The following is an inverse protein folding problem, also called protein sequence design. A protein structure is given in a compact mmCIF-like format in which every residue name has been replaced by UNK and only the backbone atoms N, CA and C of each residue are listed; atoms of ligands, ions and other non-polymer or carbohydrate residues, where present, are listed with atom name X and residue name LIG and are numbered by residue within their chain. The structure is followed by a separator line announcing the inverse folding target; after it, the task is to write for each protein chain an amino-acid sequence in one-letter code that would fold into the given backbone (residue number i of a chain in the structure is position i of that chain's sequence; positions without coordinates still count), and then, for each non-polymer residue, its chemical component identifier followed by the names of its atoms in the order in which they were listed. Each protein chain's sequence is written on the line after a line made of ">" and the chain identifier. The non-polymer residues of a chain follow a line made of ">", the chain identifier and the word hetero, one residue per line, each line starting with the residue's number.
data_IF_218636764083
#
_entry.id   IF_218636764083
#
_cell.length_a   1.000
_cell.length_b   1.000
_cell.length_c   1.000
_cell.angle_alpha   90.00
_cell.angle_beta   90.00
_cell.angle_gamma   90.00
#
_symmetry.space_group_name_H-M   'P 1'
#
loop_
_entity.id
_entity.type
_entity.pdbx_description
1 polymer ?
#
# COMPACT_ATOMS: atom_id res chain seq x y z
N UNK A 1 -20.25 38.52 -11.68
CA UNK A 1 -19.33 37.57 -12.35
C UNK A 1 -18.37 36.85 -11.34
N UNK A 2 -18.56 35.89 -10.48
CA UNK A 2 -17.31 35.55 -9.66
C UNK A 2 -16.76 34.27 -10.39
N UNK A 3 -15.47 34.84 -10.78
CA UNK A 3 -14.31 33.51 -11.83
C UNK A 3 -14.59 32.08 -10.60
N UNK A 4 -15.21 31.39 -11.81
CA UNK A 4 -14.88 30.13 -11.18
C UNK A 4 -13.54 29.40 -10.67
N UNK A 5 -13.12 29.29 -9.80
CA UNK A 5 -11.64 29.00 -9.49
C UNK A 5 -11.20 28.04 -10.01
N UNK A 6 -10.35 28.40 -10.85
CA UNK A 6 -9.62 27.09 -11.98
C UNK A 6 -8.78 26.44 -11.26
N UNK A 7 -8.87 26.80 -10.10
CA UNK A 7 -8.33 24.97 -8.71
C UNK A 7 -8.50 24.30 -8.27
N UNK A 8 -8.38 22.87 -8.37
CA UNK A 8 -8.59 21.78 -8.07
C UNK A 8 -9.82 21.43 -6.90
N UNK A 9 -10.79 21.33 -6.79
CA UNK A 9 -11.81 21.20 -6.37
C UNK A 9 -11.45 20.50 -4.60
N UNK A 10 -10.32 20.76 -3.95
CA UNK A 10 -9.59 20.21 -2.96
C UNK A 10 -10.11 19.82 -1.78
N UNK A 11 -10.92 21.37 -1.15
CA UNK A 11 -12.13 21.06 0.02
C UNK A 11 -12.83 20.24 -0.13
N UNK A 12 -13.30 19.61 -1.21
CA UNK A 12 -14.45 18.11 -1.29
C UNK A 12 -13.67 17.18 -1.13
N UNK A 13 -12.29 17.00 -1.24
CA UNK A 13 -11.62 15.86 -1.76
C UNK A 13 -11.22 15.48 0.20
N UNK A 14 -10.46 17.39 0.48
CA UNK A 14 -10.03 17.10 2.10
C UNK A 14 -11.50 16.67 3.07
N UNK A 15 -12.42 16.96 2.51
CA UNK A 15 -13.89 17.03 3.87
C UNK A 15 -13.86 15.56 3.73
N UNK A 16 -13.56 14.29 2.29
CA UNK A 16 -13.69 12.86 2.58
C UNK A 16 -12.70 12.38 3.74
N UNK A 17 -11.53 12.50 3.90
CA UNK A 17 -10.27 12.31 4.66
C UNK A 17 -10.47 12.61 6.26
N UNK A 18 -10.93 14.31 6.05
CA UNK A 18 -11.26 14.88 7.57
C UNK A 18 -11.92 13.97 8.37
N UNK A 19 -12.65 13.20 8.64
CA UNK A 19 -13.43 12.49 9.32
C UNK A 19 -12.61 11.38 9.96
N UNK A 20 -12.73 11.05 11.03
CA UNK A 20 -11.65 9.96 12.00
C UNK A 20 -12.14 8.19 11.38
N UNK A 21 -13.39 8.32 11.18
CA UNK A 21 -14.18 6.79 10.66
C UNK A 21 -13.89 6.43 9.34
N UNK A 22 -14.34 7.72 8.37
CA UNK A 22 -13.85 7.40 7.00
C UNK A 22 -12.11 7.10 6.85
N UNK A 23 -11.62 8.41 7.09
CA UNK A 23 -10.27 7.48 7.32
C UNK A 23 -9.70 6.51 7.71
N UNK A 24 -10.08 5.95 8.89
CA UNK A 24 -9.55 4.59 9.06
C UNK A 24 -10.53 3.21 8.30
N UNK A 25 -11.35 4.15 7.58
CA UNK A 25 -11.97 2.68 6.44
C UNK A 25 -11.62 3.19 5.43
N UNK A 26 -10.59 4.34 4.47
CA UNK A 26 -9.80 4.43 3.77
C UNK A 26 -8.66 3.89 3.80
N UNK A 27 -8.10 4.08 5.09
CA UNK A 27 -6.77 3.18 5.94
C UNK A 27 -6.65 1.56 5.78
N UNK A 28 -7.75 1.00 6.20
CA UNK A 28 -8.36 -0.49 5.82
C UNK A 28 -8.11 -0.75 4.81
N UNK A 29 -8.89 0.23 3.62
CA UNK A 29 -8.82 -0.30 2.11
C UNK A 29 -7.67 -0.19 1.18
N UNK A 30 -6.72 0.61 1.84
CA UNK A 30 -5.17 0.93 1.61
C UNK A 30 -4.07 -0.63 1.53
N UNK A 31 -4.76 -1.59 1.60
CA UNK A 31 -4.15 -2.86 2.23
C UNK A 31 -4.33 -3.73 0.83
N UNK A 32 -5.36 -2.76 0.21
CA UNK A 32 -5.30 -3.51 -1.50
C UNK A 32 -6.79 -4.44 -1.86
N UNK A 33 -7.31 -4.93 -0.62
CA UNK A 33 -8.08 -6.08 -0.36
C UNK A 33 -9.34 -5.31 -1.32
N UNK A 34 -10.88 -6.06 -1.08
CA UNK A 34 -12.02 -5.53 -0.83
C UNK A 34 -12.79 -5.77 0.23
N UNK A 35 -13.11 -5.08 0.87
CA UNK A 35 -13.74 -5.09 2.17
C UNK A 35 -15.44 -5.15 2.10
N UNK A 36 -16.09 -5.44 2.78
CA UNK A 36 -17.67 -5.71 3.24
C UNK A 36 -18.31 -4.71 4.07
N UNK A 37 -19.06 -4.28 3.76
CA UNK A 37 -19.52 -2.88 5.15
C UNK A 37 -19.21 -3.02 6.03
N UNK A 38 -19.24 -4.81 6.94
CA UNK A 38 -18.99 -4.92 8.40
C UNK A 38 -17.54 -4.74 8.54
N UNK A 39 -16.61 -5.35 7.77
CA UNK A 39 -15.43 -5.16 8.12
C UNK A 39 -14.91 -3.67 8.37
N UNK A 40 -15.36 -2.97 7.13
CA UNK A 40 -15.21 -1.22 7.20
C UNK A 40 -15.56 -0.93 8.99
N UNK A 41 -17.28 -1.03 9.05
CA UNK A 41 -17.25 -0.58 10.14
C UNK A 41 -16.66 -1.45 11.94
N UNK A 42 -16.01 -2.08 11.33
CA UNK A 42 -15.42 -2.59 12.75
C UNK A 42 -13.77 -2.03 12.09
N UNK A 43 -13.34 -1.76 11.48
CA UNK A 43 -11.78 -1.40 11.40
C UNK A 43 -11.67 -0.09 11.87
N UNK A 44 -13.22 0.89 11.50
CA UNK A 44 -13.63 2.62 11.65
C UNK A 44 -14.22 2.08 13.16
N UNK A 45 -14.45 1.18 13.97
CA UNK A 45 -15.17 1.27 15.26
C UNK A 45 -16.61 2.38 15.67
N UNK A 46 -17.35 1.79 14.41
CA UNK A 46 -18.94 2.25 14.04
C UNK A 46 -19.84 1.49 14.02
N UNK A 47 -20.93 1.96 14.54
CA UNK A 47 -22.28 0.99 13.94
C UNK A 47 -22.18 0.76 12.39
N UNK A 48 -22.83 -0.14 11.99
CA UNK A 48 -23.34 -0.61 10.47
C UNK A 48 -24.52 0.78 9.84
N UNK A 49 -25.18 1.42 10.64
CA UNK A 49 -25.87 2.51 9.86
C UNK A 49 -24.56 3.58 9.82
N UNK A 50 -24.16 4.36 10.65
CA UNK A 50 -23.26 5.42 10.40
C UNK A 50 -21.92 4.65 9.56
N UNK A 51 -21.50 3.72 9.41
CA UNK A 51 -20.77 2.98 7.99
C UNK A 51 -21.03 3.29 6.76
N UNK A 52 -22.34 3.03 6.66
CA UNK A 52 -23.09 2.84 5.52
C UNK A 52 -23.45 4.30 4.96
N UNK A 53 -23.63 5.20 6.00
CA UNK A 53 -23.57 7.20 5.63
C UNK A 53 -22.35 7.49 5.15
N UNK A 54 -21.18 6.79 5.39
CA UNK A 54 -19.53 7.45 5.34
C UNK A 54 -19.75 6.73 4.12
N UNK A 55 -19.83 5.28 3.44
CA UNK A 55 -19.63 4.75 2.87
C UNK A 55 -20.35 5.18 0.97
N UNK A 56 -21.69 5.79 1.52
CA UNK A 56 -21.90 6.56 0.67
C UNK A 56 -21.45 7.77 -0.07
N UNK A 57 -20.86 8.69 1.13
CA UNK A 57 -20.37 10.03 0.92
C UNK A 57 -19.19 9.12 0.19
N UNK A 58 -18.08 8.21 0.37
CA UNK A 58 -17.20 8.12 -0.48
C UNK A 58 -17.18 7.73 -1.49
N UNK A 59 -18.48 6.32 -1.73
CA UNK A 59 -18.97 6.17 -3.32
C UNK A 59 -19.10 7.58 -4.23
N UNK A 60 -19.82 8.54 -3.43
CA UNK A 60 -20.06 9.96 -3.79
C UNK A 60 -19.28 11.05 -4.73
N UNK A 61 -18.43 10.59 -3.88
CA UNK A 61 -16.78 11.17 -3.81
C UNK A 61 -15.92 10.92 -4.70
N UNK A 62 -16.50 9.38 -5.17
CA UNK A 62 -15.23 8.45 -6.14
C UNK A 62 -13.78 8.08 -5.53
N UNK A 63 -13.72 8.39 -3.95
CA UNK A 63 -13.14 7.46 -3.23
C UNK A 63 -12.74 6.48 -3.32
N UNK A 64 -14.00 5.45 -3.35
CA UNK A 64 -14.42 3.89 -2.94
C UNK A 64 -15.04 3.75 -4.16
N UNK A 65 -15.04 2.11 -4.86
CA UNK A 65 -16.54 2.05 -5.34
C UNK A 65 -16.15 0.49 -4.84
N UNK A 66 -17.80 -0.03 -5.25
CA UNK A 66 -18.46 -1.00 -4.67
C UNK A 66 -18.56 -2.13 -5.57
N UNK A 67 -18.31 -3.06 -5.86
CA UNK A 67 -18.38 -4.09 -6.22
C UNK A 67 -20.00 -5.17 -5.52
N UNK A 68 -20.65 -5.42 -6.55
CA UNK A 68 -21.36 -6.63 -5.78
C UNK A 68 -21.15 -8.15 -6.11
N UNK A 69 -20.54 -9.39 -5.33
CA UNK A 69 -20.78 -9.96 -5.19
C UNK A 69 -21.38 -11.21 -4.35
N UNK A 70 -22.02 -11.57 -5.55
CA UNK A 70 -23.52 -12.21 -5.01
C UNK A 70 -24.17 -11.64 -4.33
N UNK A 71 -24.28 -11.65 -2.65
CA UNK A 71 -25.76 -11.10 -1.85
C UNK A 71 -24.94 -10.39 -1.14
N UNK A 72 -23.52 -10.12 -1.16
CA UNK A 72 -23.12 -9.02 -0.48
C UNK A 72 -22.05 -8.25 -1.05
N UNK A 73 -21.82 -6.73 -1.20
CA UNK A 73 -21.26 -5.76 -1.34
C UNK A 73 -19.80 -5.60 -0.87
N UNK A 74 -18.85 -5.15 -1.64
CA UNK A 74 -17.83 -5.14 -1.64
C UNK A 74 -16.90 -4.00 -1.76
N UNK A 75 -16.41 -2.96 -0.97
CA UNK A 75 -15.93 -1.91 -1.62
C UNK A 75 -14.15 -1.83 -1.63
N UNK A 76 -13.58 -1.24 -2.19
CA UNK A 76 -12.30 -0.65 -2.50
C UNK A 76 -11.86 0.09 -3.25
N UNK A 77 -10.58 0.80 -2.64
CA UNK A 77 -10.64 1.82 -3.48
C UNK A 77 -10.82 2.59 -5.02
N UNK A 78 -11.18 3.37 -5.30
CA UNK A 78 -11.31 3.43 -6.95
C UNK A 78 -10.78 2.81 -8.03
N UNK A 79 -9.33 3.31 -7.21
CA UNK A 79 -8.23 3.44 -8.40
C UNK A 79 -6.61 3.71 -7.63
N UNK A 80 -5.45 4.04 -8.21
CA UNK A 80 -4.29 4.21 -7.68
C UNK A 80 -4.01 5.72 -7.21
N UNK A 81 -4.96 6.46 -7.86
CA UNK A 81 -4.17 8.20 -7.76
C UNK A 81 -4.96 7.77 -6.21
N UNK A 82 -6.16 8.09 -6.08
CA UNK A 82 -6.82 7.74 -4.62
C UNK A 82 -5.48 7.23 -3.51
N UNK A 83 -4.94 6.50 -3.90
CA UNK A 83 -4.13 5.35 -2.76
C UNK A 83 -2.97 6.19 -2.94
N UNK A 84 -1.90 7.16 -4.02
CA UNK A 84 -1.02 7.81 -3.63
C UNK A 84 -1.29 9.07 -3.30
N UNK A 85 -2.91 9.61 -3.57
CA UNK A 85 -2.98 10.93 -2.71
C UNK A 85 -3.37 10.41 -1.22
N UNK A 86 -3.71 9.77 -0.49
CA UNK A 86 -3.78 9.20 0.87
C UNK A 86 -2.78 8.94 1.24
N UNK A 87 -1.41 8.26 0.80
CA UNK A 87 -0.38 7.78 1.05
C UNK A 87 0.42 9.43 1.20
N UNK A 88 0.29 10.24 0.03
CA UNK A 88 1.19 11.65 0.19
C UNK A 88 0.64 12.03 2.05
N UNK A 89 -0.69 12.08 1.76
CA UNK A 89 -1.29 12.89 2.82
C UNK A 89 -0.81 12.01 4.75
N UNK A 90 -0.68 10.87 4.54
CA UNK A 90 0.03 10.09 5.40
C UNK A 90 1.34 10.50 5.97
N UNK A 91 2.58 10.88 4.67
CA UNK A 91 3.67 11.87 4.39
C UNK A 91 3.41 12.72 5.52
N UNK A 92 2.63 13.90 5.06
CA UNK A 92 2.18 15.02 5.76
C UNK A 92 1.84 15.33 7.09
N UNK A 93 0.83 13.91 7.52
CA UNK A 93 0.56 13.35 8.94
C UNK A 93 1.70 13.38 9.91
N UNK A 94 2.80 12.74 9.16
CA UNK A 94 3.95 12.03 10.00
C UNK A 94 4.94 13.12 10.10
N UNK A 95 4.98 14.27 9.26
CA UNK A 95 6.07 14.67 9.58
C UNK A 95 6.54 15.71 11.03
N UNK A 96 6.08 15.48 11.88
CA UNK A 96 6.31 15.86 13.35
C UNK A 96 6.08 14.59 14.40
N UNK A 97 6.66 13.48 14.46
CA UNK A 97 6.19 12.44 15.17
C UNK A 97 7.31 12.44 15.52
N UNK A 98 7.44 12.06 17.31
CA UNK A 98 8.45 12.03 18.00
C UNK A 98 8.59 10.55 18.14
N UNK A 99 9.90 10.38 18.13
CA UNK A 99 10.38 8.53 18.16
C UNK A 99 9.58 7.82 19.52
N UNK A 100 8.97 8.23 20.43
CA UNK A 100 8.36 8.05 21.77
C UNK A 100 7.22 7.72 21.35
N UNK A 101 5.75 8.06 19.99
CA UNK A 101 4.82 7.58 19.57
C UNK A 101 4.63 6.47 18.63
N UNK A 102 5.99 6.43 17.91
CA UNK A 102 6.33 4.81 17.16
C UNK A 102 6.83 3.97 18.03
N UNK A 103 6.84 3.98 19.68
CA UNK A 103 7.35 2.33 20.30
C UNK A 103 6.15 1.87 20.73
N UNK A 104 5.12 1.81 20.43
CA UNK A 104 3.92 0.90 20.12
C UNK A 104 4.43 -0.01 19.71
N UNK A 105 3.84 -1.42 20.32
CA UNK A 105 4.35 -2.63 19.19
C UNK A 105 3.26 -2.88 17.59
N UNK A 106 2.23 -2.03 18.30
CA UNK A 106 1.19 -2.06 17.09
C UNK A 106 2.18 -1.20 15.67
N UNK A 107 2.61 0.01 16.41
CA UNK A 107 3.09 1.01 15.18
C UNK A 107 4.21 0.49 14.73
N UNK A 108 5.58 -0.97 15.74
CA UNK A 108 6.40 -1.23 15.48
C UNK A 108 6.56 -2.35 14.49
N UNK A 109 5.37 -2.94 14.60
CA UNK A 109 4.93 -3.71 13.54
C UNK A 109 4.43 -3.29 12.49
N UNK A 110 3.37 -1.98 12.04
CA UNK A 110 3.35 -1.54 10.86
C UNK A 110 4.53 -0.65 9.83
N UNK A 111 5.70 -0.68 10.96
CA UNK A 111 6.66 0.22 10.38
C UNK A 111 7.95 -0.89 9.87
N UNK A 112 8.14 -2.20 10.74
CA UNK A 112 8.82 -3.36 10.03
C UNK A 112 8.22 -3.48 8.56
N UNK A 113 6.69 -3.96 8.34
CA UNK A 113 6.07 -4.59 6.80
C UNK A 113 4.80 -4.31 7.05
N UNK A 114 4.40 -4.04 6.01
CA UNK A 114 3.04 -3.89 5.12
C UNK A 114 2.71 -3.53 4.54
N UNK A 115 1.42 -3.68 3.47
CA UNK A 115 0.85 -3.38 2.72
C UNK A 115 0.70 -2.42 2.28
N UNK A 116 1.20 -0.97 1.29
CA UNK A 116 0.90 -0.02 1.10
C UNK A 116 -0.23 0.05 0.26
N UNK A 117 -0.37 -0.18 -0.76
CA UNK A 117 -1.49 -0.58 -1.86
C UNK A 117 -0.98 -1.41 -2.72
N UNK A 118 -1.08 -2.92 -2.12
CA UNK A 118 -0.98 -4.13 -3.05
C UNK A 118 0.43 -4.26 -3.17
N UNK A 119 1.12 -3.72 -2.50
CA UNK A 119 2.66 -3.77 -2.65
C UNK A 119 3.56 -3.39 -1.02
N UNK A 120 4.45 -4.45 -0.62
CA UNK A 120 5.15 -4.43 0.55
C UNK A 120 5.87 -3.28 0.84
N UNK A 121 5.51 -2.57 1.96
CA UNK A 121 6.54 -1.47 2.22
C UNK A 121 6.69 -1.29 4.14
N UNK A 122 7.46 -0.82 4.18
CA UNK A 122 8.24 -0.47 5.76
C UNK A 122 9.50 -0.86 5.34
N UNK A 123 9.95 -1.22 6.82
CA UNK A 123 11.98 -1.62 6.75
C UNK A 123 11.85 -2.83 5.91
N UNK A 124 10.74 -3.61 6.00
CA UNK A 124 10.91 -5.18 4.81
C UNK A 124 10.84 -4.71 3.08
N UNK A 125 10.06 -3.72 3.01
CA UNK A 125 9.60 -3.55 1.56
C UNK A 125 10.77 -2.55 0.91
N UNK A 126 11.84 -1.80 1.89
CA UNK A 126 12.72 -0.53 1.53
C UNK A 126 13.86 -1.84 1.71
N UNK A 127 13.79 -3.01 2.41
CA UNK A 127 15.42 -3.60 1.95
C UNK A 127 15.24 -4.41 0.56
N UNK A 128 13.60 -5.06 0.68
CA UNK A 128 13.72 -5.66 -1.30
C UNK A 128 14.08 -4.50 -2.35
N UNK A 129 13.66 -3.13 -2.07
CA UNK A 129 13.43 -2.44 -3.10
C UNK A 129 15.48 -1.82 -3.30
N UNK A 130 16.12 -2.10 -2.10
CA UNK A 130 17.64 -2.03 -2.20
C UNK A 130 18.58 -3.01 -2.52
N UNK A 131 17.54 -3.96 -2.44
CA UNK A 131 18.24 -5.56 -2.74
C UNK A 131 18.26 -5.35 -4.57
N UNK A 132 17.44 -5.35 -4.69
CA UNK A 132 17.38 -5.01 -6.16
C UNK A 132 17.63 -4.25 -6.76
N UNK A 133 17.97 -2.71 -6.64
CA UNK A 133 18.43 -2.01 -6.83
C UNK A 133 20.45 -2.24 -6.72
N UNK A 134 20.24 -3.04 -5.72
CA UNK A 134 22.32 -2.84 -5.32
C UNK A 134 22.51 -4.27 -6.47
N UNK A 135 21.62 -5.15 -7.10
CA UNK A 135 22.00 -5.92 -7.90
C UNK A 135 21.76 -5.23 -9.18
N UNK A 136 21.78 -4.34 -9.64
CA UNK A 136 21.70 -3.35 -10.85
C UNK A 136 20.25 -4.05 -11.41
N UNK A 137 19.45 -4.47 -10.64
CA UNK A 137 18.25 -5.04 -11.34
C UNK A 137 17.57 -3.98 -11.60
N UNK A 138 17.45 -2.96 -11.68
CA UNK A 138 16.29 -1.85 -12.05
C UNK A 138 17.29 -0.78 -13.03
N UNK A 139 16.60 -0.39 -14.01
CA UNK A 139 17.02 0.55 -15.26
C UNK A 139 16.58 1.40 -15.05
N UNK A 140 16.58 3.11 -14.27
CA UNK A 140 15.57 3.99 -14.54
C UNK A 140 15.04 3.82 -16.03
N UNK A 141 13.80 4.99 -15.97
CA UNK A 141 13.17 4.98 -17.11
C UNK A 141 11.94 6.01 -17.17
N UNK A 142 11.69 6.80 -17.98
CA UNK A 142 10.46 7.79 -17.74
C UNK A 142 9.36 7.94 -16.90
N UNK A 143 8.77 7.13 -16.84
CA UNK A 143 7.70 6.61 -15.46
C UNK A 143 8.28 5.28 -14.03
N UNK A 144 9.54 5.86 -14.23
CA UNK A 144 9.79 4.85 -13.37
C UNK A 144 11.34 3.91 -13.52
N UNK A 145 11.32 2.61 -13.37
CA UNK A 145 12.14 1.65 -13.72
C UNK A 145 11.46 0.33 -14.82
N UNK A 146 12.21 -0.01 -15.03
CA UNK A 146 12.65 -1.34 -16.43
C UNK A 146 13.09 -2.61 -15.52
N UNK A 147 12.86 -3.64 -15.57
CA UNK A 147 13.05 -4.82 -14.70
C UNK A 147 15.01 -5.25 -16.12
N UNK A 148 15.49 -5.25 -15.12
CA UNK A 148 17.00 -5.84 -16.71
C UNK A 148 17.46 -7.40 -15.99
N UNK A 149 18.06 -7.37 -16.86
CA UNK A 149 18.60 -9.05 -16.88
C UNK A 149 18.75 -9.60 -15.24
N UNK A 150 20.08 -8.56 -14.63
CA UNK A 150 20.56 -9.01 -13.86
C UNK A 150 19.06 -8.95 -12.71
N UNK A 151 18.25 -8.08 -12.98
CA UNK A 151 16.85 -8.17 -12.12
C UNK A 151 16.02 -9.46 -12.06
N UNK A 152 15.92 -9.68 -13.44
CA UNK A 152 15.08 -11.10 -13.42
C UNK A 152 16.08 -12.20 -12.81
N UNK A 153 17.30 -12.34 -12.82
CA UNK A 153 18.37 -13.24 -12.17
C UNK A 153 18.22 -13.08 -10.67
N UNK A 154 18.13 -11.89 -10.24
CA UNK A 154 17.65 -11.72 -8.95
C UNK A 154 16.28 -12.27 -8.04
N UNK A 155 15.01 -11.96 -8.89
CA UNK A 155 13.83 -12.45 -8.34
C UNK A 155 13.74 -14.30 -8.87
N UNK A 156 14.77 -14.66 -9.56
CA UNK A 156 14.83 -15.80 -9.98
C UNK A 156 15.37 -16.59 -8.63
N UNK A 157 16.24 -15.96 -8.21
CA UNK A 157 16.41 -16.58 -6.63
C UNK A 157 15.46 -16.30 -5.69
N UNK A 158 14.55 -15.37 -5.33
CA UNK A 158 13.37 -16.00 -4.64
C UNK A 158 12.22 -16.92 -5.43
N UNK A 159 12.22 -17.22 -6.28
CA UNK A 159 11.53 -18.27 -7.46
C UNK A 159 10.41 -17.57 -7.99
N UNK A 160 10.54 -16.51 -8.28
CA UNK A 160 9.53 -15.19 -8.22
C UNK A 160 9.84 -15.30 -9.91
N UNK A 161 8.81 -14.88 -10.49
CA UNK A 161 9.22 -15.15 -12.25
C UNK A 161 8.11 -13.65 -12.77
N UNK A 162 8.95 -12.79 -13.02
CA UNK A 162 8.67 -11.14 -13.19
C UNK A 162 7.44 -11.15 -14.61
N UNK A 163 6.19 -10.68 -14.20
CA UNK A 163 5.36 -10.39 -15.50
C UNK A 163 6.02 -9.60 -16.31
N UNK A 164 5.46 -9.75 -17.70
CA UNK A 164 6.01 -8.33 -18.12
C UNK A 164 5.38 -7.10 -18.25
N UNK A 165 5.54 -6.34 -18.16
CA UNK A 165 5.44 -4.64 -18.91
C UNK A 165 3.89 -4.38 -18.81
N UNK A 166 3.27 -4.23 -18.13
CA UNK A 166 1.06 -3.90 -18.67
C UNK A 166 1.01 -2.65 -19.50
N UNK A 167 0.03 -2.29 -19.95
CA UNK A 167 0.03 -1.04 -20.68
C UNK A 167 -0.74 0.21 -20.05
N UNK A 168 -1.15 -0.67 -19.18
CA UNK A 168 -2.52 0.45 -18.17
C UNK A 168 -1.74 0.88 -16.94
N UNK A 169 -0.69 0.16 -16.03
CA UNK A 169 -0.21 0.62 -14.88
C UNK A 169 1.36 0.78 -15.02
N UNK A 170 1.49 1.63 -14.44
CA UNK A 170 3.03 1.69 -14.06
C UNK A 170 3.75 0.45 -13.77
N UNK A 171 4.73 0.10 -14.13
CA UNK A 171 5.67 -1.63 -14.17
C UNK A 171 5.97 -1.00 -12.51
N UNK A 172 7.31 -0.50 -12.69
CA UNK A 172 8.10 -0.36 -11.19
C UNK A 172 8.47 1.36 -11.16
N UNK A 173 8.14 1.61 -10.06
CA UNK A 173 8.25 3.18 -10.04
C UNK A 173 8.44 3.14 -8.27
N UNK A 174 8.98 4.28 -7.94
CA UNK A 174 9.43 4.51 -6.09
C UNK A 174 8.17 5.30 -5.57
N UNK A 175 7.91 4.38 -4.51
CA UNK A 175 6.93 4.94 -3.29
C UNK A 175 7.49 5.30 -1.66
N UNK A 176 7.17 6.59 -1.57
CA UNK A 176 7.91 6.68 -0.29
C UNK A 176 7.10 6.29 0.89
N UNK A 177 8.04 5.66 1.61
CA UNK A 177 7.25 5.19 3.03
C UNK A 177 7.23 6.11 4.04
N UNK A 178 5.82 6.44 4.35
CA UNK A 178 5.76 7.67 5.56
C UNK A 178 6.39 7.11 6.61
N UNK A 179 6.71 5.80 7.64
CA UNK A 179 7.41 5.71 8.57
C UNK A 179 8.76 5.57 8.83
N UNK A 180 9.26 5.36 7.08
CA UNK A 180 10.72 5.49 7.10
C UNK A 180 11.61 6.62 6.28
N UNK A 181 10.42 7.59 5.79
CA UNK A 181 10.76 8.40 4.73
C UNK A 181 11.87 7.74 4.00
N UNK A 182 11.81 6.72 3.15
CA UNK A 182 12.94 6.09 1.92
C UNK A 182 11.79 5.40 1.35
N UNK A 183 12.44 5.23 -0.29
CA UNK A 183 11.70 5.04 -1.19
C UNK A 183 11.39 3.03 -1.12
N UNK A 184 10.15 2.97 -1.53
CA UNK A 184 9.99 1.14 -1.48
C UNK A 184 9.40 1.38 -2.71
N UNK A 185 9.40 -0.05 -3.42
CA UNK A 185 9.32 -0.54 -4.46
C UNK A 185 7.40 -0.81 -5.29
N UNK A 186 7.20 0.24 -5.60
CA UNK A 186 5.80 0.16 -6.01
C UNK A 186 5.19 0.06 -7.95
N UNK A 187 4.41 -0.31 -8.20
CA UNK A 187 3.73 -0.90 -9.75
C UNK A 187 3.62 -2.37 -9.47
N UNK A 188 3.33 -2.60 -11.12
CA UNK A 188 2.67 -4.21 -10.95
C UNK A 188 3.61 -5.14 -10.95
N UNK A 189 5.04 -5.02 -11.28
CA UNK A 189 6.26 -5.73 -10.32
C UNK A 189 5.87 -5.81 -8.97
N UNK A 190 6.26 -4.85 -8.40
CA UNK A 190 5.82 -4.80 -6.92
C UNK A 190 4.73 -5.39 -6.26
N UNK A 191 3.64 -5.46 -6.69
CA UNK A 191 2.17 -6.02 -6.04
C UNK A 191 2.67 -7.62 -6.56
N UNK A 192 2.83 -8.13 -8.02
CA UNK A 192 2.86 -9.72 -8.15
C UNK A 192 4.45 -10.04 -7.22
N UNK A 193 5.17 -9.13 -6.76
CA UNK A 193 6.42 -9.56 -5.89
C UNK A 193 5.40 -10.24 -4.33
N UNK A 194 5.22 -9.12 -4.15
CA UNK A 194 4.44 -8.66 -2.88
C UNK A 194 2.84 -10.16 -2.82
N UNK A 195 2.89 -10.45 -4.03
CA UNK A 195 1.63 -11.80 -3.92
C UNK A 195 2.50 -13.12 -3.94
N UNK A 196 3.61 -13.02 -4.36
CA UNK A 196 4.14 -14.53 -4.57
C UNK A 196 5.10 -14.62 -3.22
N UNK A 197 5.22 -13.27 -2.52
CA UNK A 197 6.30 -13.58 -1.11
C UNK A 197 4.92 -14.21 0.01
N UNK A 198 3.74 -14.05 -0.19
CA UNK A 198 2.53 -14.89 0.31
C UNK A 198 2.01 -16.09 -0.17
N UNK A 199 2.13 -16.15 -1.29
CA UNK A 199 1.81 -17.51 -1.83
C UNK A 199 2.92 -18.70 -1.81
N UNK A 200 4.22 -18.16 -1.36
CA UNK A 200 5.08 -18.77 -0.60
C UNK A 200 5.39 -18.69 0.63
N UNK A 201 4.31 -18.30 1.25
CA UNK A 201 4.40 -18.47 2.88
C UNK A 201 5.57 -18.02 3.60
N UNK A 202 5.89 -16.90 3.01
CA UNK A 202 7.40 -16.31 3.78
C UNK A 202 6.74 -15.06 4.09
N UNK A 203 5.85 -14.47 3.77
CA UNK A 203 5.01 -13.65 4.75
C UNK A 203 3.49 -13.52 4.72
N UNK A 204 2.70 -13.74 5.80
CA UNK A 204 1.35 -13.69 5.79
C UNK A 204 0.73 -12.18 6.42
N UNK A 205 0.00 -11.92 5.50
CA UNK A 205 -1.80 -10.52 6.40
C UNK A 205 -1.82 -10.79 7.81
N UNK A 206 -1.85 -9.74 8.82
CA UNK A 206 -2.01 -9.38 9.96
C UNK A 206 -3.35 -9.23 9.95
N UNK A 207 -3.21 -8.46 10.87
CA UNK A 207 -4.70 -7.44 10.97
C UNK A 207 -4.74 -5.98 10.48
N UNK A 208 -5.11 -6.15 9.67
CA UNK A 208 -5.35 -4.94 8.60
C UNK A 208 -4.77 -4.60 7.75
N UNK A 209 -3.08 -3.83 7.13
CA UNK A 209 -2.32 -3.44 6.50
C UNK A 209 -1.31 -4.28 7.32
N UNK A 210 -0.57 -4.66 8.35
CA UNK A 210 0.32 -5.05 8.39
C UNK A 210 0.57 -6.44 7.68
N UNK A 211 1.47 -6.80 8.12
CA UNK A 211 2.63 -7.77 7.31
C UNK A 211 3.21 -8.84 8.00
N UNK A 212 3.11 -9.94 8.60
CA UNK A 212 4.26 -10.54 9.24
C UNK A 212 4.95 -11.57 8.51
N UNK A 213 6.60 -11.17 8.20
CA UNK A 213 7.45 -12.59 8.43
C UNK A 213 6.57 -13.60 9.01
N UNK A 214 6.79 -14.73 8.09
CA UNK A 214 6.67 -16.06 8.73
C UNK A 214 7.92 -16.76 9.60
N UNK A 215 8.08 -17.87 10.06
CA UNK A 215 9.08 -18.41 10.31
C UNK A 215 10.18 -18.96 8.83
N UNK A 216 9.38 -19.42 8.02
CA UNK A 216 9.38 -19.95 7.03
C UNK A 216 10.39 -18.80 6.35
N UNK A 217 9.51 -17.37 5.74
CA UNK A 217 10.10 -16.41 5.48
C UNK A 217 12.21 -16.21 6.00
N UNK A 218 11.68 -15.80 7.74
CA UNK A 218 13.14 -15.50 8.19
C UNK A 218 13.87 -16.20 8.21
N UNK A 219 13.66 -17.63 7.63
CA UNK A 219 14.32 -18.97 7.16
C UNK A 219 15.16 -18.88 5.45
N UNK A 220 14.43 -18.23 4.96
CA UNK A 220 13.99 -18.02 3.48
C UNK A 220 14.40 -17.22 2.63
N UNK A 221 13.55 -15.79 2.96
CA UNK A 221 13.24 -14.56 2.13
C UNK A 221 14.41 -13.62 3.05
N UNK A 222 14.42 -13.49 4.30
CA UNK A 222 15.44 -12.38 5.33
C UNK A 222 16.89 -12.93 4.67
N UNK A 223 17.48 -14.00 4.36
CA UNK A 223 18.50 -14.22 4.26
C UNK A 223 19.02 -13.64 2.59
N UNK A 224 18.34 -13.68 2.06
CA UNK A 224 18.43 -13.43 0.30
C UNK A 224 18.50 -11.99 -0.27
N UNK A 225 17.90 -11.56 0.86
CA UNK A 225 17.73 -9.81 0.61
C UNK A 225 19.16 -8.67 1.69
N UNK A 226 20.27 -9.83 1.89
CA UNK A 226 21.29 -8.92 2.42
C UNK A 226 21.03 -8.63 4.16
N UNK A 227 22.36 -8.46 4.53
CA UNK A 227 21.86 -7.87 5.99
C UNK A 227 21.67 -6.58 6.10
N UNK A 228 21.32 -5.96 6.39
CA UNK A 228 20.82 -4.40 6.82
C UNK A 228 22.87 -3.92 7.52
N UNK A 229 23.56 -2.96 7.15
CA UNK A 229 24.43 -2.65 7.21
C UNK A 229 24.44 -1.75 8.23
#
# INVERSE_FOLDING_TARGET
>A
MTSTPHEPRLARVAAMVADPARSRMLAYLLSGECASASELAKAASVTPATASGHLTQLLEARFVVCEPRGRHRYYRLADADVAHALEALAVVAERGEHDSEWSSPERARLRYARCCYGHLAGRLGIQLFQGLMAADGLQPVSTGYALTDSGHAWCQRLGFEPPAPGKKRRYAYPCLDWSERRDHLAGELADQLYLHLVAQGWVRRGAGRDVVVTPLGHQSLIPLLGREG
#
